data_IF_684992864964
#
_entry.id   IF_684992864964
#
_cell.length_a   1.000
_cell.length_b   1.000
_cell.length_c   1.000
_cell.angle_alpha   90.00
_cell.angle_beta   90.00
_cell.angle_gamma   90.00
#
_symmetry.space_group_name_H-M   'P 1'
#
loop_
_entity.id
_entity.type
_entity.pdbx_description
1 polymer ?
#
# COMPACT_ATOMS: atom_id res chain seq x y z
N UNK A 1 -32.68 -3.07 -29.87
CA UNK A 1 -32.45 -4.15 -28.72
C UNK A 1 -31.56 -3.65 -27.86
N UNK A 2 -31.94 -2.08 -26.91
CA UNK A 2 -31.40 -2.23 -25.62
C UNK A 2 -30.89 -2.85 -24.35
N UNK A 3 -30.24 -4.03 -24.25
CA UNK A 3 -29.69 -4.49 -23.09
C UNK A 3 -30.09 -3.42 -21.77
N UNK A 4 -30.81 -3.58 -21.04
CA UNK A 4 -30.90 -2.78 -20.24
C UNK A 4 -30.01 -3.83 -19.42
N UNK A 5 -29.04 -2.92 -18.83
CA UNK A 5 -27.67 -3.53 -18.29
C UNK A 5 -28.73 -3.36 -16.55
N UNK A 6 -29.16 -4.31 -15.85
CA UNK A 6 -29.51 -4.00 -14.48
C UNK A 6 -28.30 -3.52 -13.84
N UNK A 7 -28.21 -2.63 -13.66
CA UNK A 7 -26.92 -1.84 -12.67
C UNK A 7 -26.90 -2.94 -11.38
N UNK A 8 -26.82 -4.04 -10.81
CA UNK A 8 -26.99 -4.54 -9.69
C UNK A 8 -25.86 -3.57 -9.04
N UNK A 9 -26.54 -2.92 -7.67
CA UNK A 9 -26.24 -2.44 -6.67
C UNK A 9 -24.51 -3.68 -5.86
N UNK A 10 -23.20 -2.72 -5.99
CA UNK A 10 -22.07 -3.51 -5.43
C UNK A 10 -22.82 -4.10 -3.77
N UNK A 11 -22.63 -4.89 -4.05
CA UNK A 11 -22.40 -5.91 -2.54
C UNK A 11 -21.29 -5.68 -1.32
N UNK A 12 -21.11 -5.80 -0.28
CA UNK A 12 -19.97 -5.58 0.12
C UNK A 12 -19.06 -7.15 0.01
N UNK A 13 -19.41 -8.41 -0.41
CA UNK A 13 -18.82 -9.27 -1.19
C UNK A 13 -18.17 -8.87 -2.82
N UNK A 14 -18.46 -7.61 -2.82
CA UNK A 14 -18.10 -7.20 -4.64
C UNK A 14 -16.73 -6.38 -4.33
N UNK A 15 -16.60 -5.34 -2.69
CA UNK A 15 -15.57 -4.68 -2.50
C UNK A 15 -14.47 -5.79 -1.98
N UNK A 16 -15.05 -6.48 -1.05
CA UNK A 16 -13.97 -7.51 -0.70
C UNK A 16 -13.21 -8.33 -2.02
N UNK A 17 -13.68 -8.65 -2.99
CA UNK A 17 -13.48 -9.18 -4.04
C UNK A 17 -12.51 -8.13 -4.56
N UNK A 18 -12.65 -6.87 -4.88
CA UNK A 18 -11.86 -5.62 -5.47
C UNK A 18 -10.82 -5.64 -4.57
N UNK A 19 -10.49 -5.65 -3.48
CA UNK A 19 -9.72 -5.37 -2.26
C UNK A 19 -8.63 -6.89 -2.53
N UNK A 20 -9.14 -7.98 -2.58
CA UNK A 20 -8.70 -9.08 -2.98
C UNK A 20 -7.91 -9.05 -4.45
N UNK A 21 -8.37 -8.67 -5.21
CA UNK A 21 -7.82 -8.27 -6.61
C UNK A 21 -6.73 -7.35 -6.18
N UNK A 22 -6.75 -6.30 -5.79
CA UNK A 22 -5.91 -5.58 -5.59
C UNK A 22 -4.54 -5.65 -4.53
N UNK A 23 -4.72 -6.56 -3.28
CA UNK A 23 -3.91 -7.34 -2.83
C UNK A 23 -3.08 -8.64 -4.20
N UNK A 24 -4.08 -8.91 -5.29
CA UNK A 24 -3.36 -9.97 -6.17
C UNK A 24 -2.28 -9.10 -6.80
N UNK A 25 -2.51 -7.77 -7.04
CA UNK A 25 -1.24 -6.46 -7.90
C UNK A 25 0.25 -6.78 -6.91
N UNK A 26 -0.10 -7.03 -5.43
CA UNK A 26 1.25 -6.63 -4.62
C UNK A 26 1.80 -7.81 -5.23
N UNK A 27 1.48 -8.99 -5.89
CA UNK A 27 2.19 -10.20 -6.01
C UNK A 27 2.80 -10.59 -7.42
N UNK A 28 2.65 -9.10 -8.61
CA UNK A 28 3.58 -9.15 -9.46
C UNK A 28 5.11 -8.98 -9.09
N UNK A 29 5.44 -8.66 -8.08
CA UNK A 29 6.90 -8.63 -7.67
C UNK A 29 7.54 -10.12 -7.73
N UNK A 30 6.42 -11.37 -7.53
CA UNK A 30 7.03 -12.49 -6.89
C UNK A 30 6.50 -13.07 -8.17
N UNK A 31 6.24 -12.70 -9.35
CA UNK A 31 6.23 -12.79 -10.90
C UNK A 31 7.50 -12.51 -11.32
N UNK A 32 7.59 -11.36 -11.30
CA UNK A 32 8.96 -10.68 -11.47
C UNK A 32 10.08 -11.62 -11.06
N UNK A 33 10.27 -11.82 -9.46
CA UNK A 33 11.48 -12.59 -9.29
C UNK A 33 11.52 -13.79 -9.58
N UNK A 34 10.28 -14.94 -10.13
CA UNK A 34 10.24 -15.86 -10.76
C UNK A 34 10.66 -15.61 -11.91
N UNK A 35 10.48 -14.37 -12.65
CA UNK A 35 10.94 -14.54 -14.29
C UNK A 35 12.24 -13.86 -14.45
N UNK A 36 13.05 -13.21 -13.18
CA UNK A 36 14.53 -13.05 -13.05
C UNK A 36 14.82 -14.50 -13.05
N UNK A 37 14.53 -15.26 -12.25
CA UNK A 37 15.13 -16.57 -12.09
C UNK A 37 15.56 -17.57 -13.19
N UNK A 38 13.97 -17.22 -14.57
CA UNK A 38 14.37 -18.42 -15.76
C UNK A 38 15.77 -17.40 -16.23
N UNK A 39 15.74 -15.97 -16.21
CA UNK A 39 16.68 -15.27 -17.52
C UNK A 39 17.81 -14.63 -16.97
N UNK A 40 18.98 -14.85 -16.68
CA UNK A 40 19.94 -14.81 -15.80
C UNK A 40 20.29 -13.33 -16.85
N UNK A 41 20.34 -13.21 -18.05
CA UNK A 41 20.72 -11.83 -18.51
C UNK A 41 20.20 -10.64 -18.04
N UNK A 42 18.53 -10.91 -17.70
CA UNK A 42 18.07 -9.90 -16.89
C UNK A 42 19.16 -9.43 -15.29
N UNK A 43 19.39 -10.82 -14.65
CA UNK A 43 19.90 -10.64 -13.35
C UNK A 43 21.53 -10.09 -13.31
N UNK A 44 22.04 -9.07 -13.36
CA UNK A 44 23.18 -8.65 -12.96
C UNK A 44 22.93 -8.29 -11.05
N UNK A 45 23.14 -9.52 -10.90
CA UNK A 45 22.72 -9.65 -9.26
C UNK A 45 23.84 -8.80 -8.66
N UNK A 46 23.36 -7.82 -7.92
CA UNK A 46 24.07 -6.81 -6.82
C UNK A 46 24.95 -5.53 -7.49
N UNK A 47 24.19 -5.37 -8.82
CA UNK A 47 24.17 -4.03 -9.22
C UNK A 47 23.52 -3.47 -8.54
N UNK A 48 23.91 -1.68 -9.41
CA UNK A 48 22.88 -1.00 -9.48
C UNK A 48 21.50 -0.76 -10.25
N UNK A 49 21.70 -0.78 -11.55
CA UNK A 49 21.25 -1.04 -12.56
C UNK A 49 20.42 -2.49 -12.56
N UNK A 50 20.88 -3.82 -11.99
CA UNK A 50 19.58 -4.63 -11.71
C UNK A 50 18.37 -4.34 -10.53
N UNK A 51 19.20 -3.43 -9.72
CA UNK A 51 17.87 -3.15 -8.87
C UNK A 51 17.23 -2.22 -9.20
N UNK A 52 17.58 -0.70 -10.21
CA UNK A 52 16.67 0.01 -10.48
C UNK A 52 16.07 -0.78 -11.45
N UNK A 53 16.09 -1.35 -12.40
CA UNK A 53 15.21 -2.33 -13.26
C UNK A 53 14.05 -3.13 -12.65
N UNK A 54 14.58 -3.82 -11.33
CA UNK A 54 13.71 -4.79 -10.72
C UNK A 54 12.46 -3.21 -9.88
N UNK A 55 13.29 -2.65 -9.28
CA UNK A 55 12.42 -1.63 -8.63
C UNK A 55 11.30 -0.57 -9.63
N UNK A 56 11.57 -0.36 -10.61
CA UNK A 56 10.96 0.45 -11.87
C UNK A 56 10.03 -0.55 -12.59
N UNK A 57 9.73 -1.93 -12.68
CA UNK A 57 9.05 -2.86 -13.43
C UNK A 57 8.18 -3.52 -11.89
N UNK A 58 8.88 -3.51 -10.90
CA UNK A 58 7.61 -3.77 -9.62
C UNK A 58 6.55 -2.63 -9.76
N UNK A 59 7.29 -1.64 -9.55
CA UNK A 59 6.48 -0.32 -8.91
C UNK A 59 5.52 0.17 -10.72
N UNK A 60 6.29 -0.01 -11.77
CA UNK A 60 5.20 -0.01 -12.52
C UNK A 60 3.75 -0.59 -13.16
N UNK A 61 4.47 -2.65 -12.58
CA UNK A 61 3.25 -3.21 -12.43
C UNK A 61 2.04 -2.59 -11.44
N UNK A 62 2.41 -2.40 -10.59
CA UNK A 62 1.78 -1.98 -8.92
C UNK A 62 1.00 -0.92 -9.39
N UNK A 63 1.49 0.33 -10.34
CA UNK A 63 0.87 1.27 -10.37
C UNK A 63 -0.31 0.96 -11.62
N UNK A 64 0.03 0.38 -12.75
CA UNK A 64 -0.67 -0.24 -13.63
C UNK A 64 -1.59 -1.30 -13.53
N UNK A 65 -1.35 -2.11 -12.36
CA UNK A 65 -2.81 -3.13 -12.15
C UNK A 65 -3.22 -1.95 -10.98
N UNK A 66 -2.96 -1.11 -9.92
CA UNK A 66 -3.54 -0.03 -9.51
C UNK A 66 -4.49 -0.02 -10.06
N UNK A 67 -4.18 0.73 -11.68
CA UNK A 67 -5.33 1.86 -12.28
C UNK A 67 -6.11 1.08 -12.91
N UNK A 68 -5.48 -0.16 -13.70
CA UNK A 68 -7.06 -1.26 -13.99
C UNK A 68 -7.98 -1.59 -13.04
N UNK A 69 -7.35 -2.11 -11.29
CA UNK A 69 -8.31 -2.10 -10.95
C UNK A 69 -9.16 -1.35 -10.55
N UNK A 70 -8.71 -0.08 -10.02
CA UNK A 70 -9.65 0.79 -10.15
C UNK A 70 -10.48 2.04 -10.95
N UNK A 71 -9.78 1.36 -12.19
CA UNK A 71 -11.01 1.91 -13.47
C UNK A 71 -12.16 0.63 -13.51
N UNK A 72 -11.83 -0.23 -13.15
CA UNK A 72 -12.91 -2.00 -13.35
C UNK A 72 -14.15 -1.11 -12.46
N UNK A 73 -13.42 -0.94 -11.09
CA UNK A 73 -14.33 -0.64 -9.90
C UNK A 73 -15.34 0.98 -9.84
N UNK A 74 -14.69 1.75 -10.70
CA UNK A 74 -15.21 3.00 -10.75
C UNK A 74 -16.16 2.81 -12.81
N UNK A 75 -15.80 2.11 -13.39
CA UNK A 75 -16.55 1.36 -14.43
C UNK A 75 -17.72 0.20 -14.15
N UNK A 76 -18.19 -0.50 -13.60
CA UNK A 76 -18.48 -1.18 -13.39
C UNK A 76 -19.23 -1.61 -11.93
N UNK A 77 -18.40 -1.12 -11.06
CA UNK A 77 -19.32 -1.24 -9.39
C UNK A 77 -19.69 0.53 -8.58
N UNK A 78 -19.23 1.34 -9.89
CA UNK A 78 -19.67 2.64 -9.09
C UNK A 78 -18.65 3.37 -8.39
N UNK A 79 -17.50 2.70 -8.39
CA UNK A 79 -16.76 3.40 -6.91
C UNK A 79 -16.33 4.72 -7.07
N UNK A 80 -16.57 5.32 -5.60
CA UNK A 80 -16.22 6.68 -5.64
C UNK A 80 -14.92 6.51 -4.50
N UNK A 81 -13.63 6.74 -5.53
CA UNK A 81 -12.66 6.59 -4.75
C UNK A 81 -11.77 7.88 -3.63
N UNK A 82 -12.87 9.29 -4.34
CA UNK A 82 -12.68 10.30 -3.22
C UNK A 82 -14.20 11.06 -3.36
N UNK A 83 -14.60 10.67 -2.23
CA UNK A 83 -16.01 10.80 -1.63
C UNK A 83 -15.53 12.96 -1.14
N UNK A 84 -16.62 13.38 -1.34
CA UNK A 84 -16.79 15.16 -0.85
C UNK A 84 -16.25 14.99 0.43
N UNK A 85 -15.23 16.20 0.72
CA UNK A 85 -14.74 16.42 1.75
C UNK A 85 -15.53 16.53 3.05
N UNK A 86 -15.51 15.63 4.09
CA UNK A 86 -15.81 16.02 5.23
C UNK A 86 -14.91 17.53 5.52
N UNK A 87 -15.72 17.97 6.58
CA UNK A 87 -15.32 19.54 7.08
C UNK A 87 -13.85 19.14 7.65
N UNK A 88 -12.81 19.54 7.33
CA UNK A 88 -11.74 20.09 8.14
C UNK A 88 -11.22 20.23 9.50
N UNK A 89 -11.88 19.35 10.38
CA UNK A 89 -11.53 19.29 11.85
C UNK A 89 -10.20 19.44 12.60
N UNK A 90 -9.80 19.91 13.17
CA UNK A 90 -8.41 19.99 13.60
C UNK A 90 -8.30 18.67 14.63
N UNK A 91 -9.45 18.22 15.70
CA UNK A 91 -8.93 16.93 15.67
C UNK A 91 -8.32 15.84 15.28
N UNK A 92 -8.69 16.10 13.72
CA UNK A 92 -8.88 15.14 13.00
C UNK A 92 -7.68 14.96 12.23
N UNK A 93 -7.72 15.85 12.02
CA UNK A 93 -5.68 16.53 11.26
C UNK A 93 -4.71 16.20 12.59
N UNK A 94 -4.95 16.11 13.85
CA UNK A 94 -3.88 15.86 14.58
C UNK A 94 -3.87 14.48 15.22
N UNK A 95 -5.20 13.66 14.73
CA UNK A 95 -5.17 12.10 15.17
C UNK A 95 -4.38 11.72 13.66
N UNK A 96 -4.54 11.98 12.62
CA UNK A 96 -3.77 11.89 11.94
C UNK A 96 -2.00 11.70 11.67
N UNK A 97 -1.62 12.82 11.92
CA UNK A 97 -0.54 13.11 12.38
C UNK A 97 0.20 12.48 13.41
N UNK A 98 -0.59 12.15 14.52
CA UNK A 98 -0.58 11.31 16.19
C UNK A 98 -0.39 10.33 15.39
N UNK A 99 -0.94 9.53 14.44
CA UNK A 99 -0.73 8.29 13.87
C UNK A 99 0.12 7.54 12.84
N UNK A 100 0.57 9.17 11.93
CA UNK A 100 1.55 8.77 11.19
C UNK A 100 3.08 8.76 12.28
N UNK A 101 3.46 9.54 13.53
CA UNK A 101 4.31 9.63 14.25
C UNK A 101 4.04 7.86 15.04
N UNK A 102 3.21 7.58 15.28
CA UNK A 102 3.16 6.43 15.84
C UNK A 102 4.07 4.98 14.57
N UNK A 103 3.22 5.35 13.66
CA UNK A 103 4.00 4.66 12.53
C UNK A 103 5.48 4.79 12.63
N UNK A 104 5.92 6.05 12.19
CA UNK A 104 7.17 6.25 12.67
C UNK A 104 8.68 5.79 13.53
N UNK A 105 7.45 6.25 14.64
CA UNK A 105 8.29 5.72 16.13
C UNK A 105 8.33 3.72 16.09
N UNK A 106 7.38 3.14 15.92
CA UNK A 106 7.08 1.77 15.83
C UNK A 106 8.12 1.39 14.83
N UNK A 107 8.46 1.80 13.97
CA UNK A 107 9.45 1.59 12.73
C UNK A 107 10.80 1.57 13.13
N UNK A 108 10.85 2.88 13.97
CA UNK A 108 12.05 3.26 14.59
C UNK A 108 12.96 2.46 15.50
N UNK A 109 11.92 2.39 16.55
CA UNK A 109 11.49 1.18 17.73
C UNK A 109 12.28 -0.27 17.07
N UNK A 110 11.28 -0.70 16.17
CA UNK A 110 11.53 -2.08 15.51
C UNK A 110 12.64 -2.42 14.97
N UNK A 111 12.96 -1.51 14.41
CA UNK A 111 14.71 -1.46 13.75
C UNK A 111 15.91 -1.36 14.81
N UNK A 112 15.33 -0.34 15.54
CA UNK A 112 16.50 0.37 16.51
C UNK A 112 17.62 1.73 15.89
N UNK A 113 18.08 1.76 16.19
CA UNK A 113 19.14 2.89 15.73
C UNK A 113 20.26 2.60 14.46
N UNK A 114 20.14 3.46 13.56
CA UNK A 114 19.90 4.68 13.66
C UNK A 114 18.38 5.05 13.20
N UNK A 115 17.81 6.34 12.95
CA UNK A 115 16.46 6.72 12.40
C UNK A 115 16.22 6.03 11.02
N UNK A 116 15.53 5.80 10.39
CA UNK A 116 15.10 4.29 9.39
C UNK A 116 15.20 5.20 7.84
N UNK A 117 15.26 6.27 7.81
CA UNK A 117 15.54 6.96 6.25
C UNK A 117 17.20 7.00 6.36
N UNK A 118 17.46 7.48 7.82
CA UNK A 118 19.21 7.09 8.04
C UNK A 118 19.99 5.73 7.61
N UNK A 119 19.26 4.84 8.03
CA UNK A 119 19.61 3.37 8.38
C UNK A 119 19.46 3.00 6.89
N UNK A 120 18.72 3.56 6.02
CA UNK A 120 18.03 2.94 4.33
C UNK A 120 19.64 4.05 3.55
N UNK A 121 19.70 4.93 3.52
CA UNK A 121 20.74 5.82 3.28
C UNK A 121 22.82 4.78 3.97
N UNK A 122 22.62 4.79 5.02
CA UNK A 122 23.55 3.90 4.99
C UNK A 122 23.43 2.57 4.61
N UNK A 123 22.62 1.55 4.39
CA UNK A 123 22.69 0.79 3.10
C UNK A 123 23.02 0.85 1.96
N UNK A 124 22.25 2.20 1.61
CA UNK A 124 22.30 2.76 -0.17
C UNK A 124 24.25 2.70 -0.67
N UNK A 125 24.96 3.52 0.61
CA UNK A 125 26.15 4.04 0.25
C UNK A 125 27.04 2.40 0.55
N UNK A 126 26.90 1.79 1.41
CA UNK A 126 27.67 0.08 1.59
C UNK A 126 27.38 -0.30 0.29
N UNK A 127 26.28 -0.52 -0.57
CA UNK A 127 25.96 -1.08 -1.53
C UNK A 127 26.44 -0.81 -2.84
N UNK A 128 26.20 0.89 -3.14
CA UNK A 128 26.57 1.40 -4.23
C UNK A 128 26.98 2.70 -4.04
N UNK A 129 27.81 2.93 -3.13
CA UNK A 129 28.86 3.78 -2.77
C UNK A 129 28.41 5.60 -3.45
N UNK A 130 28.85 6.13 -4.68
CA UNK A 130 28.02 7.15 -4.96
C UNK A 130 27.35 7.82 -5.55
N UNK A 131 26.54 6.25 -6.18
CA UNK A 131 25.24 6.22 -6.75
C UNK A 131 24.27 5.66 -5.33
N UNK A 132 24.24 5.75 -4.18
CA UNK A 132 23.72 5.91 -3.33
C UNK A 132 22.31 6.73 -2.98
N UNK A 133 22.57 8.05 -3.44
CA UNK A 133 21.53 8.37 -3.55
C UNK A 133 20.41 8.38 -4.21
N UNK A 134 21.03 7.75 -6.06
CA UNK A 134 19.98 7.21 -6.56
C UNK A 134 19.32 6.48 -6.01
N UNK A 135 20.23 4.69 -5.90
CA UNK A 135 18.78 4.00 -5.38
C UNK A 135 18.08 4.42 -4.52
N UNK A 136 18.64 5.42 -3.32
CA UNK A 136 17.52 5.75 -2.27
C UNK A 136 16.28 6.44 -3.00
N UNK A 137 16.38 7.28 -3.73
CA UNK A 137 14.98 7.82 -4.01
C UNK A 137 14.81 7.15 -5.65
N UNK A 138 14.80 6.13 -6.18
CA UNK A 138 14.10 4.75 -7.06
C UNK A 138 13.51 3.68 -5.93
N UNK A 139 14.11 3.40 -4.81
CA UNK A 139 13.82 3.13 -3.66
C UNK A 139 11.99 3.95 -2.90
N UNK A 140 12.59 4.73 -2.79
CA UNK A 140 11.18 5.07 -1.97
C UNK A 140 9.56 5.43 -3.69
N UNK A 141 10.69 5.88 -4.83
CA UNK A 141 9.34 5.84 -5.56
C UNK A 141 8.90 4.43 -5.72
N UNK A 142 9.54 3.22 -5.38
CA UNK A 142 9.14 1.95 -5.70
C UNK A 142 7.79 2.18 -3.96
N UNK A 143 8.48 2.68 -3.10
CA UNK A 143 7.66 2.28 -1.99
C UNK A 143 5.79 3.35 -1.70
N UNK A 144 6.46 4.31 -2.55
CA UNK A 144 4.90 5.25 -2.82
C UNK A 144 4.16 3.52 -4.19
N UNK A 145 4.40 3.38 -5.15
CA UNK A 145 3.87 2.47 -5.55
C UNK A 145 3.13 1.36 -4.99
N UNK A 146 3.84 1.27 -4.24
CA UNK A 146 3.32 -0.10 -2.77
C UNK A 146 2.20 0.28 -2.30
N UNK A 147 1.90 1.89 -1.88
CA UNK A 147 1.30 2.19 -0.69
C UNK A 147 0.12 2.26 -1.72
N UNK A 148 0.19 2.75 -2.76
CA UNK A 148 -0.73 2.90 -3.73
C UNK A 148 -1.99 1.57 -3.81
N UNK A 149 -1.06 0.74 -4.14
CA UNK A 149 -1.96 -0.85 -3.95
C UNK A 149 -2.13 -0.73 -2.35
N UNK A 150 -1.68 -0.63 -1.12
CA UNK A 150 -2.60 -0.63 -0.59
C UNK A 150 -3.40 0.29 0.20
N UNK A 151 -3.37 1.33 -0.61
CA UNK A 151 -4.45 2.39 -0.58
C UNK A 151 -5.86 1.64 -1.18
N UNK A 152 -5.87 1.04 -2.19
CA UNK A 152 -6.92 0.53 -2.81
C UNK A 152 -7.39 -0.96 -1.99
N UNK A 153 -6.27 -1.59 -1.49
CA UNK A 153 -6.62 -2.52 -0.53
C UNK A 153 -7.52 -2.17 0.28
N UNK A 154 -7.15 -1.16 1.14
CA UNK A 154 -7.53 -0.31 2.40
C UNK A 154 -9.26 0.37 1.74
N UNK A 155 -9.15 0.67 0.77
CA UNK A 155 -10.30 1.33 0.36
C UNK A 155 -11.67 0.38 -0.13
N UNK A 156 -11.15 -0.94 -0.45
CA UNK A 156 -11.68 -1.68 -0.95
C UNK A 156 -12.47 -2.53 0.31
N UNK A 157 -11.93 -2.77 1.36
CA UNK A 157 -11.85 -3.38 2.13
C UNK A 157 -12.93 -2.33 3.26
N UNK A 158 -12.55 -1.45 2.98
CA UNK A 158 -13.18 -0.11 4.29
C UNK A 158 -14.75 -0.30 3.53
N UNK A 159 -14.92 -0.31 2.66
CA UNK A 159 -15.45 -0.29 2.03
C UNK A 159 -17.15 -1.73 1.91
N UNK A 160 -16.21 -2.61 2.03
CA UNK A 160 -16.75 -4.07 2.12
C UNK A 160 -17.44 -4.49 3.74
N UNK A 161 -16.43 -3.39 4.63
CA UNK A 161 -16.66 -4.03 5.76
C UNK A 161 -18.21 -2.68 6.07
N UNK A 162 -18.17 -1.84 5.57
CA UNK A 162 -19.07 -0.43 5.99
C UNK A 162 -20.14 -0.97 5.51
N UNK A 163 -20.73 -1.81 4.39
CA UNK A 163 -21.57 -2.60 3.78
C UNK A 163 -22.30 -3.60 4.55
N UNK A 164 -21.31 -4.24 5.15
CA UNK A 164 -21.60 -5.53 5.56
C UNK A 164 -21.93 -5.61 6.98
N UNK A 165 -21.50 -4.45 8.06
CA UNK A 165 -21.48 -4.66 9.56
C UNK A 165 -21.51 -3.43 10.01
N UNK A 166 -22.36 -2.07 9.12
CA UNK A 166 -22.62 -0.43 9.48
C UNK A 166 -22.04 -0.34 10.28
N UNK A 167 -20.82 -0.42 10.86
CA UNK A 167 -19.68 0.07 11.42
C UNK A 167 -18.86 1.25 11.21
N UNK A 168 -19.05 2.26 10.34
CA UNK A 168 -18.07 3.01 9.42
C UNK A 168 -16.88 3.69 10.20
N UNK A 169 -16.56 3.75 11.63
CA UNK A 169 -15.78 3.98 12.29
C UNK A 169 -14.36 3.33 12.39
N UNK A 170 -14.77 2.23 12.72
CA UNK A 170 -13.73 0.85 12.36
C UNK A 170 -13.02 1.14 11.03
N UNK A 171 -11.83 0.77 10.97
CA UNK A 171 -11.19 0.79 10.33
C UNK A 171 -10.77 -0.67 9.43
N UNK A 172 -12.22 -1.20 8.68
CA UNK A 172 -11.80 -2.73 8.42
C UNK A 172 -10.91 -2.46 6.99
N UNK A 173 -11.12 -1.73 6.43
CA UNK A 173 -10.08 -1.88 4.98
C UNK A 173 -8.40 -1.83 5.72
N UNK A 174 -8.16 -1.40 6.87
CA UNK A 174 -6.71 -1.82 7.88
C UNK A 174 -7.14 -3.35 8.47
N UNK A 175 -8.46 -3.75 8.53
CA UNK A 175 -7.95 -5.21 9.31
C UNK A 175 -8.08 -6.12 7.58
N UNK A 176 -8.48 -5.94 6.65
CA UNK A 176 -8.48 -6.65 5.20
C UNK A 176 -6.41 -6.42 4.67
N UNK A 177 -6.32 -5.05 5.25
CA UNK A 177 -4.51 -5.15 4.79
C UNK A 177 -3.94 -5.49 5.54
N UNK A 178 -4.24 -5.69 7.09
CA UNK A 178 -3.31 -6.31 7.84
C UNK A 178 -3.11 -8.21 7.59
N UNK A 179 -4.33 -8.62 7.06
CA UNK A 179 -4.61 -10.40 6.85
C UNK A 179 -4.31 -10.62 5.47
N UNK A 180 -3.96 -9.44 4.81
CA UNK A 180 -3.47 -9.64 3.39
C UNK A 180 -1.84 -9.51 3.21
N UNK A 181 -1.17 -7.92 3.15
CA UNK A 181 -0.03 -7.60 3.18
C UNK A 181 0.61 -7.73 4.53
N UNK A 182 -0.01 -7.66 5.58
CA UNK A 182 0.50 -7.73 6.80
C UNK A 182 0.81 -9.66 7.24
N UNK A 183 -0.18 -10.08 7.02
CA UNK A 183 0.32 -11.81 7.51
C UNK A 183 0.98 -12.28 6.48
N UNK A 184 0.88 -12.26 5.50
CA UNK A 184 2.13 -12.83 4.03
C UNK A 184 3.77 -11.76 4.44
N UNK A 185 3.72 -10.71 5.17
CA UNK A 185 5.13 -10.46 5.70
C UNK A 185 5.41 -11.48 6.99
N UNK A 186 4.51 -11.93 7.83
CA UNK A 186 4.63 -13.23 8.60
C UNK A 186 5.33 -14.55 7.62
N UNK A 187 5.03 -14.84 6.44
CA UNK A 187 5.48 -15.92 5.62
C UNK A 187 6.67 -15.21 5.32
N UNK A 188 7.35 -14.42 4.75
CA UNK A 188 8.44 -13.86 3.99
C UNK A 188 9.28 -13.39 4.97
N UNK A 189 9.30 -12.81 5.48
CA UNK A 189 9.76 -11.88 6.55
C UNK A 189 10.05 -11.87 8.04
N UNK A 190 9.30 -13.00 8.25
CA UNK A 190 9.39 -13.63 9.78
C UNK A 190 8.16 -13.13 10.91
N UNK A 191 7.90 -13.52 11.92
CA UNK A 191 6.88 -13.41 12.74
C UNK A 191 6.90 -12.00 12.96
N UNK A 192 8.02 -11.21 13.80
CA UNK A 192 8.14 -10.00 14.16
C UNK A 192 7.69 -9.04 12.80
N UNK A 193 8.45 -8.64 11.52
CA UNK A 193 7.85 -7.74 10.88
C UNK A 193 6.21 -8.51 10.17
N UNK A 194 5.85 -9.39 10.27
CA UNK A 194 4.35 -9.27 10.12
C UNK A 194 3.60 -9.12 10.95
N UNK A 195 4.17 -9.19 12.52
CA UNK A 195 3.15 -8.50 13.32
C UNK A 195 3.27 -6.80 13.58
N UNK A 196 4.78 -6.33 13.07
CA UNK A 196 4.60 -4.95 12.76
C UNK A 196 3.53 -4.64 11.71
N UNK A 197 3.77 -5.00 10.42
CA UNK A 197 3.09 -4.95 9.57
C UNK A 197 1.54 -5.12 9.52
N UNK A 198 1.15 -5.93 10.34
CA UNK A 198 -0.13 -6.27 11.05
C UNK A 198 -0.72 -4.77 11.43
N UNK A 199 0.05 -4.30 12.42
CA UNK A 199 -0.31 -3.31 13.31
C UNK A 199 -0.27 -2.39 12.78
N UNK A 200 0.88 -1.77 12.02
CA UNK A 200 0.65 -0.36 11.09
C UNK A 200 -0.26 -0.43 10.10
N UNK A 201 -1.01 -1.20 9.08
CA UNK A 201 -2.16 -1.82 8.48
C UNK A 201 -3.69 -0.61 9.09
N UNK A 202 -3.80 -1.87 10.54
CA UNK A 202 -4.80 -0.84 11.13
C UNK A 202 -4.65 0.79 11.26
N UNK A 203 -3.50 1.26 11.81
CA UNK A 203 -3.22 2.52 11.50
C UNK A 203 -3.18 3.11 10.13
N UNK A 204 -3.16 2.46 9.16
CA UNK A 204 -3.48 3.04 7.55
C UNK A 204 -5.02 3.18 8.09
N UNK A 205 -5.54 1.97 8.35
CA UNK A 205 -6.63 2.11 7.42
C UNK A 205 -7.60 2.89 8.58
N UNK A 206 -6.91 3.40 9.62
CA UNK A 206 -7.46 4.65 10.77
C UNK A 206 -7.22 6.04 10.10
N UNK A 207 -6.15 6.43 9.26
CA UNK A 207 -5.67 6.92 8.80
C UNK A 207 -6.93 7.96 7.47
N UNK A 208 -7.08 6.60 7.29
CA UNK A 208 -7.97 6.44 5.88
C UNK A 208 -9.60 6.53 6.35
N UNK A 209 -9.75 6.61 7.34
CA UNK A 209 -10.89 6.55 8.01
C UNK A 209 -11.00 8.20 8.34
N UNK A 210 -9.79 8.59 9.14
CA UNK A 210 -10.14 9.84 9.31
C UNK A 210 -9.78 11.34 8.27
N UNK A 211 -9.04 10.84 6.95
CA UNK A 211 -8.98 11.41 6.13
C UNK A 211 -10.52 11.99 5.02
N UNK A 212 -11.10 11.08 5.73
CA UNK A 212 -12.91 11.11 4.69
C UNK A 212 -13.17 10.03 3.61
N UNK A 213 -12.43 8.78 3.80
CA UNK A 213 -12.07 7.61 2.46
C UNK A 213 -11.79 8.26 1.02
N UNK A 214 -11.08 9.03 1.45
CA UNK A 214 -10.42 9.21 -0.30
C UNK A 214 -9.17 8.42 -0.54
N UNK A 215 -9.08 8.41 -1.30
CA UNK A 215 -7.79 7.75 -1.93
C UNK A 215 -6.56 8.67 -2.05
N UNK A 216 -7.16 9.87 -2.41
CA UNK A 216 -5.99 10.76 -2.94
C UNK A 216 -5.72 11.71 -1.36
N UNK A 217 -6.27 12.05 -0.29
CA UNK A 217 -6.39 12.11 1.00
C UNK A 217 -5.21 11.78 1.73
N UNK A 218 -5.55 10.57 1.63
CA UNK A 218 -5.06 9.18 2.25
C UNK A 218 -3.65 8.48 1.68
N UNK A 219 -3.05 8.85 0.43
CA UNK A 219 -2.11 8.87 0.20
C UNK A 219 -0.58 8.97 0.37
N UNK A 220 -0.83 10.39 0.74
CA UNK A 220 0.06 11.50 1.42
C UNK A 220 0.65 10.97 2.98
N UNK A 221 -0.59 10.88 4.02
CA UNK A 221 0.16 10.93 5.36
C UNK A 221 0.57 8.69 4.99
N UNK A 222 -0.13 8.21 4.51
CA UNK A 222 0.20 6.90 3.99
C UNK A 222 1.83 6.57 3.65
N UNK A 223 2.19 7.18 2.71
CA UNK A 223 3.57 7.48 1.80
C UNK A 223 4.92 7.61 3.00
N UNK A 224 4.49 9.13 3.54
CA UNK A 224 5.13 9.49 5.11
C UNK A 224 5.45 8.59 5.81
N UNK A 225 4.41 7.76 6.44
CA UNK A 225 4.15 6.95 7.31
C UNK A 225 5.19 5.60 7.21
N UNK A 226 5.21 5.46 5.70
CA UNK A 226 5.33 4.23 5.18
C UNK A 226 7.14 4.35 4.80
N UNK A 227 7.59 5.48 4.45
CA UNK A 227 8.97 5.93 3.93
C UNK A 227 9.30 6.13 5.37
N UNK A 228 9.36 6.70 6.40
CA UNK A 228 9.72 7.42 7.19
C UNK A 228 9.63 6.68 8.63
#
# INVERSE_FOLDING_TARGET
>A
MRVDTVTRQPTAGTYLNLGLLAFAVVGWELVLLLLESFLPALTLVGSLSAAVVHWALTGAGWLVGSAIVLRAARRREGFIADPPSPARRLERVVAVFALVVLCVGLRWVGQGSPFPPVAEYGRMIEQYADLAWVALVVQWLYYAAEVVVMTLIIAFGQRAGELRFGCPALPWGGFLLALTWGLVHVLLQGVAAGLYGMLISVAFGMIFVLTGRSVRRSSAPLVVAFIL
#
